data_IF_755304052117
#
_entry.id   IF_755304052117
#
_cell.length_a   1.000
_cell.length_b   1.000
_cell.length_c   1.000
_cell.angle_alpha   90.00
_cell.angle_beta   90.00
_cell.angle_gamma   90.00
#
_symmetry.space_group_name_H-M   'P 1'
#
loop_
_entity.id
_entity.type
_entity.pdbx_description
1 polymer ?
#
# COMPACT_ATOMS: atom_id res chain seq x y z
N UNK A 1 23.34 -2.99 21.52
CA UNK A 1 23.24 -1.91 22.07
C UNK A 1 22.72 -1.15 21.09
N UNK A 2 21.50 -0.24 21.66
CA UNK A 2 20.80 0.59 20.63
C UNK A 2 21.10 2.05 21.21
N UNK A 3 21.53 3.30 20.58
CA UNK A 3 21.50 4.41 20.65
C UNK A 3 20.02 5.00 20.99
N UNK A 4 20.02 5.63 22.10
CA UNK A 4 18.24 5.88 22.32
C UNK A 4 17.88 6.82 21.45
N UNK A 5 16.88 6.98 20.98
CA UNK A 5 16.22 7.82 19.75
C UNK A 5 16.12 9.28 20.16
N UNK A 6 16.79 9.85 21.52
CA UNK A 6 16.73 11.31 21.91
C UNK A 6 18.13 12.21 21.54
N UNK A 7 18.39 11.18 20.76
CA UNK A 7 20.06 12.23 19.52
C UNK A 7 20.24 12.17 18.49
N UNK A 8 18.31 12.00 18.09
CA UNK A 8 18.31 12.41 16.26
C UNK A 8 17.70 14.10 16.75
N UNK A 9 19.00 14.81 16.47
CA UNK A 9 18.54 16.50 16.93
C UNK A 9 17.42 16.78 15.46
N UNK A 10 16.37 16.87 15.35
CA UNK A 10 15.86 17.46 14.00
C UNK A 10 16.40 18.25 13.56
N UNK A 11 17.01 18.82 12.07
CA UNK A 11 17.67 19.56 11.69
C UNK A 11 17.03 20.96 11.79
N UNK A 12 17.77 22.09 12.30
CA UNK A 12 16.82 23.26 12.66
C UNK A 12 15.79 23.39 11.93
N UNK A 13 14.76 23.62 11.62
CA UNK A 13 13.77 24.13 10.77
C UNK A 13 13.44 25.56 11.23
N UNK A 14 14.45 26.70 10.62
CA UNK A 14 14.67 28.34 10.96
C UNK A 14 13.01 28.78 10.73
N UNK A 15 11.90 28.70 12.00
CA UNK A 15 10.47 29.21 12.26
C UNK A 15 10.91 30.97 11.70
N UNK A 16 11.59 31.14 11.42
CA UNK A 16 11.68 32.63 10.72
C UNK A 16 11.13 33.20 9.24
N UNK A 17 10.01 32.66 9.27
CA UNK A 17 9.27 33.20 7.67
C UNK A 17 8.17 34.01 8.68
N UNK A 18 8.40 35.32 8.91
CA UNK A 18 7.12 36.58 8.89
C UNK A 18 6.54 36.05 7.35
N UNK A 19 5.13 35.69 8.08
CA UNK A 19 4.07 36.16 6.96
C UNK A 19 4.17 37.55 6.71
N UNK A 20 4.44 37.88 5.08
CA UNK A 20 3.84 38.82 4.24
C UNK A 20 2.51 38.57 4.27
N UNK A 21 1.42 39.55 4.47
CA UNK A 21 0.23 39.34 4.21
C UNK A 21 0.41 40.43 3.19
N UNK A 22 -0.48 39.25 2.07
CA UNK A 22 -0.66 39.96 0.64
C UNK A 22 -2.63 40.49 0.41
N UNK A 23 -2.64 41.74 0.45
CA UNK A 23 -4.14 41.98 0.09
C UNK A 23 -4.03 41.82 -1.21
N UNK A 24 -5.73 40.67 -1.05
CA UNK A 24 -6.24 40.58 -2.31
C UNK A 24 -7.28 41.87 -3.10
N UNK A 25 -7.09 42.32 -4.27
CA UNK A 25 -8.06 42.99 -5.10
C UNK A 25 -9.17 42.33 -5.09
N UNK A 26 -10.77 43.07 -4.86
CA UNK A 26 -11.45 42.52 -5.27
C UNK A 26 -12.28 42.79 -6.50
N UNK A 27 -12.36 41.51 -7.12
CA UNK A 27 -12.91 41.99 -8.68
C UNK A 27 -14.33 41.94 -8.44
N UNK A 28 -14.92 43.03 -9.21
CA UNK A 28 -16.12 43.83 -9.03
C UNK A 28 -16.78 43.35 -11.01
N UNK A 29 -17.81 42.48 -10.95
CA UNK A 29 -18.41 42.24 -12.49
C UNK A 29 -19.22 43.00 -12.61
N UNK A 30 -19.35 43.62 -14.16
CA UNK A 30 -20.61 44.54 -14.46
C UNK A 30 -21.36 43.76 -15.95
N UNK A 31 -22.91 43.75 -15.71
CA UNK A 31 -23.30 43.18 -16.68
C UNK A 31 -23.93 43.41 -18.06
N UNK A 32 -24.79 43.11 -18.56
CA UNK A 32 -25.11 43.22 -19.94
C UNK A 32 -24.49 43.25 -20.78
N UNK A 33 -25.28 42.19 -22.20
CA UNK A 33 -25.69 42.46 -23.24
C UNK A 33 -26.94 41.98 -23.88
N UNK A 34 -28.07 42.21 -24.29
CA UNK A 34 -29.05 41.36 -24.84
C UNK A 34 -29.24 41.17 -26.15
N UNK A 35 -29.26 40.11 -26.83
CA UNK A 35 -29.73 39.80 -28.25
C UNK A 35 -30.86 38.67 -28.19
N UNK A 36 -31.83 39.39 -28.63
CA UNK A 36 -33.20 38.07 -29.20
C UNK A 36 -33.30 37.94 -30.21
N UNK A 37 -34.07 36.63 -30.19
CA UNK A 37 -34.94 35.68 -31.47
C UNK A 37 -36.19 35.48 -31.29
N UNK A 38 -36.35 36.20 -32.74
CA UNK A 38 -38.38 35.97 -32.50
C UNK A 38 -38.49 34.96 -33.48
N UNK A 39 -38.92 33.69 -32.72
CA UNK A 39 -39.88 32.63 -33.42
C UNK A 39 -40.88 31.67 -32.60
N UNK A 40 -41.83 32.23 -32.85
CA UNK A 40 -43.15 31.77 -32.42
C UNK A 40 -43.47 30.27 -32.44
N UNK A 41 -44.00 29.74 -31.67
CA UNK A 41 -44.52 28.38 -32.36
C UNK A 41 -45.64 28.31 -30.90
N UNK A 42 -47.25 28.09 -31.37
CA UNK A 42 -48.27 28.19 -30.49
C UNK A 42 -48.63 27.05 -29.02
N UNK A 43 -49.02 27.77 -27.89
CA UNK A 43 -49.35 27.08 -27.21
C UNK A 43 -50.54 26.07 -26.97
N UNK A 44 -50.20 24.78 -26.15
CA UNK A 44 -50.81 23.71 -26.10
C UNK A 44 -51.90 24.15 -24.69
N UNK A 45 -52.98 23.61 -24.64
CA UNK A 45 -54.00 23.72 -23.79
C UNK A 45 -53.99 23.00 -22.45
N UNK A 46 -53.56 23.97 -21.33
CA UNK A 46 -53.14 24.01 -20.05
C UNK A 46 -54.72 22.92 -19.66
N UNK A 47 -53.90 21.48 -18.65
CA UNK A 47 -54.83 20.72 -18.19
C UNK A 47 -54.72 21.55 -16.49
N UNK A 48 -55.95 21.51 -15.82
CA UNK A 48 -56.34 21.89 -14.34
C UNK A 48 -55.53 21.01 -13.37
N UNK A 49 -54.68 21.74 -12.56
CA UNK A 49 -54.56 20.86 -11.45
C UNK A 49 -55.30 20.59 -10.19
N UNK A 50 -55.29 19.29 -9.87
CA UNK A 50 -55.81 18.78 -8.57
C UNK A 50 -54.93 19.60 -7.39
N UNK A 51 -55.73 20.17 -6.11
CA UNK A 51 -55.18 20.20 -5.04
C UNK A 51 -54.43 19.27 -4.60
N UNK A 52 -53.18 19.75 -3.62
CA UNK A 52 -52.13 18.75 -3.71
C UNK A 52 -52.44 18.50 -1.80
N UNK A 53 -52.51 17.36 -1.54
CA UNK A 53 -52.87 16.93 -0.28
C UNK A 53 -51.99 17.36 0.48
N UNK A 54 -51.97 17.56 1.58
CA UNK A 54 -50.71 18.22 2.51
C UNK A 54 -49.80 16.96 2.77
N UNK A 55 -48.64 17.17 2.65
CA UNK A 55 -47.24 15.90 2.97
C UNK A 55 -47.17 15.49 3.96
N UNK A 56 -47.77 13.88 4.18
CA UNK A 56 -47.47 13.35 5.42
C UNK A 56 -45.54 13.59 6.22
N UNK A 57 -45.53 13.22 7.06
CA UNK A 57 -44.33 13.22 7.93
C UNK A 57 -43.55 12.11 7.20
N UNK A 58 -42.54 11.48 6.87
CA UNK A 58 -41.83 10.40 6.15
C UNK A 58 -41.02 10.25 7.68
N UNK A 59 -41.45 8.63 7.85
CA UNK A 59 -41.04 8.38 9.44
C UNK A 59 -39.35 7.97 8.63
N UNK A 60 -38.26 8.51 9.36
CA UNK A 60 -37.05 8.40 9.27
C UNK A 60 -36.47 6.86 9.25
N UNK A 61 -36.08 6.38 8.20
CA UNK A 61 -35.68 5.29 7.69
C UNK A 61 -34.13 4.44 8.53
N UNK A 62 -34.75 3.51 9.70
CA UNK A 62 -33.91 3.07 10.56
C UNK A 62 -33.12 2.05 10.12
N UNK A 63 -32.09 2.74 9.11
CA UNK A 63 -31.05 1.46 8.71
C UNK A 63 -29.90 1.88 9.45
N UNK A 64 -29.62 2.65 10.12
CA UNK A 64 -28.14 3.90 10.57
C UNK A 64 -27.38 3.01 11.13
N UNK A 65 -27.96 2.20 12.01
CA UNK A 65 -27.05 2.22 13.21
C UNK A 65 -25.78 0.56 13.00
N UNK A 66 -25.93 -0.53 12.05
CA UNK A 66 -24.58 -0.76 11.36
C UNK A 66 -23.22 -0.21 10.81
N UNK A 67 -23.30 0.98 10.50
CA UNK A 67 -22.69 1.27 9.56
C UNK A 67 -21.24 2.23 10.50
N UNK A 68 -21.77 2.77 12.31
CA UNK A 68 -21.46 3.78 12.90
C UNK A 68 -20.20 2.44 13.80
N UNK A 69 -20.25 1.76 14.25
CA UNK A 69 -19.52 0.55 14.77
C UNK A 69 -18.33 0.00 13.84
N UNK A 70 -18.50 0.21 12.71
CA UNK A 70 -17.35 -0.14 11.68
C UNK A 70 -16.91 1.04 11.73
N UNK A 71 -17.40 2.25 11.40
CA UNK A 71 -16.43 3.17 11.19
C UNK A 71 -15.73 3.67 12.45
N UNK A 72 -15.86 3.18 14.35
CA UNK A 72 -15.32 3.16 15.35
C UNK A 72 -14.06 2.37 14.97
N UNK A 73 -14.65 1.35 14.72
CA UNK A 73 -13.41 0.38 14.67
C UNK A 73 -12.01 0.76 13.26
N UNK A 74 -12.94 1.31 12.43
CA UNK A 74 -11.60 1.75 11.47
C UNK A 74 -11.04 3.08 11.77
N UNK A 75 -11.60 4.14 12.83
CA UNK A 75 -11.29 5.18 13.03
C UNK A 75 -10.08 4.57 14.17
N UNK A 76 -10.38 3.56 14.89
CA UNK A 76 -9.52 3.06 16.32
C UNK A 76 -7.81 2.63 15.41
N UNK A 77 -8.10 1.99 14.20
CA UNK A 77 -7.27 1.79 13.24
C UNK A 77 -6.10 2.85 12.91
N UNK A 78 -6.69 3.75 12.79
CA UNK A 78 -6.32 5.28 12.35
C UNK A 78 -4.79 5.86 13.45
N UNK A 79 -4.27 6.28 12.92
CA UNK A 79 -3.04 6.84 13.79
C UNK A 79 -2.77 8.10 13.24
N UNK A 80 -2.58 9.41 14.25
CA UNK A 80 -2.72 10.62 13.56
C UNK A 80 -1.12 11.61 13.35
N UNK A 81 -0.61 10.39 14.14
CA UNK A 81 0.68 10.92 14.12
C UNK A 81 1.51 9.90 12.38
N UNK A 82 0.88 8.95 11.86
CA UNK A 82 0.71 8.75 10.69
C UNK A 82 -0.67 8.24 9.89
N UNK A 83 -1.07 9.43 9.05
CA UNK A 83 -2.43 9.58 8.44
C UNK A 83 -2.25 8.63 7.38
N UNK A 84 -1.08 8.67 6.65
CA UNK A 84 -0.94 7.45 5.29
C UNK A 84 -0.55 5.87 6.11
N UNK A 85 0.12 5.76 6.53
CA UNK A 85 0.74 4.27 6.88
C UNK A 85 -0.41 3.66 7.97
N UNK A 86 -1.16 4.51 8.82
CA UNK A 86 -1.61 4.13 10.06
C UNK A 86 -2.42 3.01 10.42
N UNK A 87 -3.07 1.99 9.43
CA UNK A 87 -4.00 0.78 9.68
C UNK A 87 -2.76 -0.16 9.31
N UNK A 88 -2.18 0.36 8.78
CA UNK A 88 -0.70 -1.03 7.83
C UNK A 88 0.63 -1.01 9.15
N UNK A 89 0.72 0.29 9.49
CA UNK A 89 1.27 0.04 10.58
C UNK A 89 0.41 -0.72 12.45
N UNK A 90 -0.63 -0.43 12.53
CA UNK A 90 -0.76 -1.34 13.55
C UNK A 90 -1.48 -2.50 12.96
N UNK A 91 -1.41 -2.94 11.91
CA UNK A 91 -1.56 -4.49 11.69
C UNK A 91 -0.04 -4.73 12.06
N UNK A 92 0.98 -4.24 10.83
CA UNK A 92 2.37 -5.29 11.33
C UNK A 92 2.52 -5.27 12.67
N UNK A 93 2.09 -4.37 13.60
CA UNK A 93 2.49 -4.27 14.93
C UNK A 93 1.68 -5.78 15.97
N UNK A 94 0.38 -5.40 15.49
CA UNK A 94 -0.44 -6.58 16.21
C UNK A 94 0.21 -7.78 15.50
N UNK A 95 0.35 -8.36 14.44
CA UNK A 95 0.55 -9.82 13.77
C UNK A 95 2.54 -9.81 14.48
N UNK A 96 2.93 -8.77 15.00
CA UNK A 96 4.50 -9.27 15.40
C UNK A 96 5.73 -8.59 14.42
N UNK A 97 5.31 -8.48 13.33
CA UNK A 97 6.10 -8.20 11.75
C UNK A 97 6.91 -6.47 12.25
N UNK A 98 6.40 -6.28 13.31
CA UNK A 98 7.23 -4.94 13.97
C UNK A 98 7.00 -4.92 15.05
N UNK A 99 8.48 -5.86 15.58
CA UNK A 99 8.43 -6.33 17.01
C UNK A 99 8.11 -5.41 18.02
N UNK A 100 7.63 -5.61 19.15
CA UNK A 100 7.60 -4.69 19.80
C UNK A 100 9.07 -4.74 20.99
N UNK A 101 8.88 -3.63 21.53
CA UNK A 101 10.01 -2.73 22.29
C UNK A 101 10.41 -3.62 23.61
N UNK A 102 9.16 -3.84 24.40
CA UNK A 102 9.26 -4.95 25.28
C UNK A 102 9.47 -5.90 24.68
N UNK A 103 10.45 -6.90 25.68
CA UNK A 103 11.53 -8.27 25.43
C UNK A 103 10.67 -8.99 25.81
N UNK A 104 9.64 -9.60 26.51
CA UNK A 104 8.99 -10.91 26.91
C UNK A 104 8.06 -10.70 25.75
N UNK A 105 7.35 -9.87 25.03
CA UNK A 105 6.49 -9.72 24.02
C UNK A 105 7.04 -9.63 22.62
N UNK A 106 8.17 -9.32 22.55
CA UNK A 106 9.22 -9.56 21.18
C UNK A 106 9.60 -11.36 21.63
N UNK A 107 10.17 -11.91 22.48
CA UNK A 107 10.44 -13.30 22.73
C UNK A 107 8.84 -14.28 21.94
N UNK A 108 7.83 -13.36 22.73
CA UNK A 108 6.29 -14.30 22.34
C UNK A 108 6.21 -14.46 20.83
N UNK A 109 6.37 -12.99 20.11
CA UNK A 109 5.78 -12.74 18.77
C UNK A 109 7.45 -13.81 18.07
N UNK A 110 8.46 -13.86 18.15
CA UNK A 110 9.43 -14.54 17.51
C UNK A 110 9.25 -16.25 17.62
N UNK A 111 8.72 -16.67 19.24
CA UNK A 111 7.87 -17.54 18.69
C UNK A 111 7.02 -18.44 18.24
N UNK A 112 5.78 -17.26 18.49
CA UNK A 112 4.64 -17.61 17.22
C UNK A 112 5.01 -17.62 16.18
N UNK A 113 6.02 -17.05 15.63
CA UNK A 113 6.94 -17.35 14.10
C UNK A 113 7.42 -18.52 13.99
N UNK A 114 8.44 -18.73 15.22
CA UNK A 114 8.85 -20.11 14.90
C UNK A 114 7.60 -21.50 14.97
N UNK A 115 7.01 -21.58 15.65
CA UNK A 115 5.98 -22.47 15.51
C UNK A 115 5.26 -22.24 14.21
N UNK A 116 4.29 -21.54 13.79
CA UNK A 116 4.20 -21.31 12.07
C UNK A 116 5.20 -21.63 11.23
N UNK A 117 6.65 -21.54 11.19
CA UNK A 117 7.76 -22.01 10.33
C UNK A 117 7.53 -23.83 10.35
N UNK A 118 7.23 -24.35 11.94
CA UNK A 118 7.51 -25.70 11.88
C UNK A 118 6.44 -26.07 11.56
N UNK A 119 4.90 -25.33 11.42
CA UNK A 119 3.86 -25.82 10.89
C UNK A 119 3.76 -26.25 8.86
N UNK A 120 4.50 -25.11 8.74
CA UNK A 120 4.80 -25.02 7.02
C UNK A 120 5.60 -26.46 7.04
N UNK A 121 6.49 -26.92 7.73
CA UNK A 121 7.44 -27.60 7.84
C UNK A 121 6.29 -29.01 7.71
N UNK A 122 6.30 -29.14 8.62
CA UNK A 122 4.58 -30.31 9.23
C UNK A 122 4.22 -30.75 7.61
N UNK A 123 3.70 -29.66 7.01
CA UNK A 123 2.40 -29.84 5.89
C UNK A 123 3.70 -30.51 4.63
N UNK A 124 5.02 -29.79 4.60
CA UNK A 124 6.10 -30.80 3.70
C UNK A 124 6.28 -32.55 4.13
N UNK A 125 5.77 -33.05 5.14
CA UNK A 125 6.05 -33.84 5.50
C UNK A 125 4.49 -35.09 5.54
N UNK A 126 3.22 -33.99 5.65
CA UNK A 126 1.88 -34.75 5.46
C UNK A 126 1.97 -34.23 3.41
N UNK A 127 2.48 -33.82 2.38
CA UNK A 127 2.65 -33.63 1.61
C UNK A 127 3.38 -35.33 1.02
N UNK A 128 4.49 -35.44 1.56
CA UNK A 128 5.38 -36.73 1.44
C UNK A 128 4.87 -38.12 1.76
N UNK A 129 4.08 -38.23 2.45
CA UNK A 129 2.91 -39.45 3.17
C UNK A 129 1.74 -39.22 2.12
N UNK A 130 1.45 -38.33 1.90
CA UNK A 130 -0.08 -38.16 0.70
C UNK A 130 0.02 -38.44 -0.81
N UNK A 131 1.34 -38.84 -1.25
CA UNK A 131 2.17 -39.12 -2.97
C UNK A 131 1.29 -39.85 -3.67
N UNK A 132 0.99 -40.56 -2.75
CA UNK A 132 -0.18 -42.64 -3.48
C UNK A 132 -1.34 -41.24 -4.45
N UNK A 133 -2.01 -40.65 -3.82
CA UNK A 133 -3.20 -39.86 -3.92
C UNK A 133 -3.27 -38.23 -4.95
N UNK A 134 -3.20 -38.45 -6.31
CA UNK A 134 -2.43 -36.99 -6.70
C UNK A 134 -3.46 -36.11 -6.77
N UNK A 135 -4.93 -36.38 -6.68
CA UNK A 135 -5.74 -35.36 -6.25
C UNK A 135 -5.47 -34.41 -5.23
N UNK A 136 -5.38 -34.97 -3.64
CA UNK A 136 -5.53 -34.66 -2.71
C UNK A 136 -4.03 -34.46 -2.20
N UNK A 137 -2.73 -35.05 -3.17
CA UNK A 137 -1.39 -34.16 -3.03
C UNK A 137 -1.65 -32.83 -3.87
N UNK A 138 -2.12 -32.30 -5.21
CA UNK A 138 -1.99 -31.15 -5.79
C UNK A 138 -2.63 -30.14 -4.57
N UNK A 139 -3.97 -30.57 -4.51
CA UNK A 139 -4.66 -29.75 -3.40
C UNK A 139 -3.87 -29.44 -2.12
N UNK A 140 -2.99 -30.16 -1.57
CA UNK A 140 -2.20 -29.70 -0.19
C UNK A 140 -1.09 -28.67 -0.59
N UNK A 141 -0.53 -29.23 -1.99
CA UNK A 141 0.76 -28.39 -2.33
C UNK A 141 0.23 -27.23 -2.66
N UNK A 142 -0.65 -26.90 -3.28
CA UNK A 142 -1.07 -25.73 -3.66
C UNK A 142 -1.31 -24.81 -2.16
N UNK A 143 -1.45 -24.84 -1.20
CA UNK A 143 -1.93 -24.07 0.28
C UNK A 143 -0.26 -24.11 0.77
N UNK A 144 0.44 -25.72 0.94
CA UNK A 144 2.14 -25.27 1.41
C UNK A 144 2.61 -24.26 0.33
N UNK A 145 2.54 -24.26 -0.52
CA UNK A 145 3.71 -23.57 -1.67
C UNK A 145 2.86 -21.95 -0.79
N UNK A 146 1.72 -21.83 -1.02
CA UNK A 146 1.55 -20.40 -0.58
C UNK A 146 1.82 -20.09 1.11
N UNK A 147 1.72 -21.05 2.04
CA UNK A 147 1.92 -20.70 3.13
C UNK A 147 3.65 -20.74 3.61
N UNK A 148 4.42 -21.21 2.19
CA UNK A 148 5.78 -21.48 2.03
C UNK A 148 6.71 -19.77 1.37
N UNK A 149 5.27 -19.20 0.60
CA UNK A 149 5.85 -17.74 -0.11
C UNK A 149 5.52 -16.90 1.35
N UNK A 150 4.75 -16.85 2.14
CA UNK A 150 4.60 -16.36 3.41
C UNK A 150 5.93 -16.30 4.07
N UNK A 151 5.73 -17.79 4.68
CA UNK A 151 7.05 -17.96 5.80
C UNK A 151 8.13 -17.27 5.08
N UNK A 152 8.69 -17.18 3.92
CA UNK A 152 10.18 -16.74 3.28
C UNK A 152 9.71 -14.98 3.12
N UNK A 153 8.67 -14.25 2.66
CA UNK A 153 8.27 -12.98 3.06
C UNK A 153 8.44 -12.05 4.36
N UNK A 154 7.91 -13.31 5.27
CA UNK A 154 8.10 -12.74 6.85
C UNK A 154 9.58 -12.69 7.44
N UNK A 155 10.15 -14.15 7.14
CA UNK A 155 11.37 -14.09 7.80
C UNK A 155 12.25 -13.11 6.85
N UNK A 156 12.04 -12.69 5.71
CA UNK A 156 13.23 -11.95 5.47
C UNK A 156 12.73 -10.72 5.50
N UNK A 157 11.58 -9.92 5.77
CA UNK A 157 11.05 -8.97 6.30
C UNK A 157 11.54 -8.44 8.07
N UNK A 158 11.68 -10.02 8.64
CA UNK A 158 12.38 -9.79 10.20
C UNK A 158 13.87 -9.63 9.49
N UNK A 159 14.47 -10.21 8.90
CA UNK A 159 16.11 -10.33 8.69
C UNK A 159 16.34 -8.65 8.37
N UNK A 160 15.55 -7.94 7.30
CA UNK A 160 15.36 -6.84 6.85
C UNK A 160 14.65 -5.57 7.47
N UNK A 161 14.69 -5.97 8.63
CA UNK A 161 13.62 -5.30 9.72
C UNK A 161 14.38 -3.39 10.20
N UNK A 162 15.59 -3.65 10.07
CA UNK A 162 16.36 -2.16 10.55
C UNK A 162 15.96 -1.67 9.06
N UNK A 163 15.77 -1.93 7.95
CA UNK A 163 15.65 -1.24 6.67
C UNK A 163 13.86 -0.87 6.59
N UNK A 164 13.17 -1.76 7.34
CA UNK A 164 11.73 -1.40 6.84
C UNK A 164 11.22 -0.27 7.52
N UNK A 165 12.32 -0.18 9.38
CA UNK A 165 11.54 1.00 9.82
C UNK A 165 12.24 2.27 9.09
N UNK A 166 13.36 2.29 8.86
CA UNK A 166 14.22 3.36 8.19
C UNK A 166 12.81 3.66 6.96
N UNK A 167 12.74 2.35 5.88
CA UNK A 167 11.53 3.19 5.26
C UNK A 167 10.58 3.72 5.60
N UNK A 168 9.77 3.29 6.45
CA UNK A 168 8.60 3.42 7.23
C UNK A 168 8.78 4.99 7.40
N UNK A 169 9.72 5.19 8.32
CA UNK A 169 9.89 6.64 9.19
C UNK A 169 10.06 7.64 8.24
N UNK A 170 11.13 7.08 6.71
CA UNK A 170 11.25 8.12 5.71
C UNK A 170 10.06 8.56 5.26
N UNK A 171 8.53 7.82 4.49
CA UNK A 171 7.86 7.94 4.07
C UNK A 171 6.51 8.67 5.19
N UNK A 172 6.70 8.29 6.45
CA UNK A 172 6.18 9.18 7.30
C UNK A 172 6.34 10.44 7.31
N UNK A 173 7.99 10.85 7.40
CA UNK A 173 8.29 11.72 7.80
C UNK A 173 7.82 12.72 6.54
N UNK A 174 8.02 12.30 5.28
CA UNK A 174 7.94 12.96 3.78
C UNK A 174 6.51 13.05 3.50
N UNK A 175 5.14 12.33 3.95
CA UNK A 175 3.92 12.80 3.65
C UNK A 175 3.68 13.57 4.78
N UNK A 176 3.88 13.63 6.02
CA UNK A 176 4.06 14.87 7.23
C UNK A 176 4.19 16.20 6.34
N UNK A 177 5.32 16.22 6.28
CA UNK A 177 6.05 17.14 5.62
C UNK A 177 4.98 18.08 3.80
N UNK A 178 4.54 17.22 3.55
CA UNK A 178 3.71 17.50 2.22
C UNK A 178 2.34 17.76 2.39
N UNK A 179 1.89 17.34 3.89
CA UNK A 179 0.71 17.74 4.41
C UNK A 179 0.29 19.35 5.12
N UNK A 180 1.76 19.84 4.94
CA UNK A 180 1.82 20.93 6.06
C UNK A 180 1.40 22.38 4.77
N UNK A 181 1.89 21.79 3.36
CA UNK A 181 1.67 22.64 2.09
C UNK A 181 0.52 23.49 1.87
N UNK A 182 0.53 24.90 1.42
CA UNK A 182 -1.02 25.58 1.59
C UNK A 182 -1.94 25.11 -0.16
N UNK A 183 -0.70 24.73 -1.29
CA UNK A 183 -1.29 24.56 -2.28
C UNK A 183 -2.73 23.53 -2.23
N UNK A 184 -3.68 24.41 -2.54
CA UNK A 184 -5.16 23.60 -2.97
C UNK A 184 -4.65 22.13 -3.95
N UNK A 185 -4.15 22.18 -4.85
CA UNK A 185 -3.89 21.27 -5.51
C UNK A 185 -3.43 20.17 -5.21
N UNK A 186 -2.15 20.23 -4.25
CA UNK A 186 -1.46 19.17 -3.85
C UNK A 186 -2.58 18.92 -2.18
N UNK A 187 -2.95 19.49 -1.86
CA UNK A 187 -3.94 18.88 -0.61
C UNK A 187 -4.64 17.84 -1.07
N UNK A 188 -5.39 18.85 -2.22
CA UNK A 188 -6.57 17.66 -3.11
C UNK A 188 -5.89 16.10 -3.39
N UNK A 189 -4.49 16.15 -3.86
CA UNK A 189 -3.62 14.80 -4.34
C UNK A 189 -3.45 14.16 -3.22
N UNK A 190 -3.05 14.87 -2.18
CA UNK A 190 -2.69 14.05 -1.09
C UNK A 190 -3.58 13.33 -0.66
N UNK A 191 -5.23 14.01 -0.11
CA UNK A 191 -6.68 13.15 0.10
C UNK A 191 -6.89 12.30 -0.98
N UNK A 192 -6.58 12.59 -2.36
CA UNK A 192 -7.22 11.61 -2.81
C UNK A 192 -6.36 9.89 -2.88
N UNK A 193 -5.10 10.09 -2.85
CA UNK A 193 -4.26 8.67 -2.60
C UNK A 193 -4.38 8.75 -1.12
N UNK A 194 -4.42 9.14 -0.12
CA UNK A 194 -5.29 8.89 0.66
C UNK A 194 -6.27 7.85 1.39
N UNK A 195 -6.89 8.56 0.38
CA UNK A 195 -8.27 7.57 0.54
C UNK A 195 -8.48 6.26 -0.77
N UNK A 196 -7.45 6.44 -1.14
CA UNK A 196 -7.08 4.77 -2.08
C UNK A 196 -6.35 4.45 -1.80
N UNK A 197 -5.33 4.36 -0.50
CA UNK A 197 -4.83 3.47 0.24
C UNK A 197 -5.71 3.00 0.87
N UNK A 198 -6.31 3.83 1.89
CA UNK A 198 -7.31 3.46 2.98
C UNK A 198 -8.25 2.71 1.81
N UNK A 199 -9.12 2.51 1.25
CA UNK A 199 -9.98 1.60 0.03
C UNK A 199 -9.21 0.50 0.20
N UNK A 200 -7.45 0.72 -0.92
CA UNK A 200 -7.88 -0.74 -0.83
C UNK A 200 -6.79 -1.49 0.33
N UNK A 201 -6.10 -0.89 1.12
CA UNK A 201 -5.97 -1.70 2.57
C UNK A 201 -7.18 -2.10 3.05
N UNK A 202 -8.11 -1.52 3.33
CA UNK A 202 -9.77 -2.49 3.59
C UNK A 202 -10.12 -3.69 2.76
N UNK A 203 -10.19 -3.43 1.42
CA UNK A 203 -10.72 -4.16 0.32
C UNK A 203 -9.85 -5.77 0.64
N UNK A 204 -8.82 -5.42 0.78
CA UNK A 204 -7.60 -6.78 0.69
C UNK A 204 -7.94 -7.41 1.44
N UNK A 205 -8.23 -6.35 3.19
CA UNK A 205 -8.14 -6.96 4.47
C UNK A 205 -9.49 -7.82 4.50
N UNK A 206 -10.61 -7.01 3.91
CA UNK A 206 -11.80 -7.90 3.89
C UNK A 206 -11.96 -8.93 3.01
N UNK A 207 -11.11 -9.00 1.70
CA UNK A 207 -11.04 -10.57 1.10
C UNK A 207 -10.35 -11.24 1.46
N UNK A 208 -8.62 -11.07 2.27
CA UNK A 208 -8.04 -12.37 2.80
C UNK A 208 -8.71 -12.72 4.58
N UNK A 209 -9.37 -11.77 4.97
CA UNK A 209 -9.71 -12.29 6.51
C UNK A 209 -11.01 -13.08 5.83
N UNK A 210 -11.91 -12.82 4.98
CA UNK A 210 -12.87 -13.51 4.15
C UNK A 210 -12.74 -15.13 3.82
N UNK A 211 -11.16 -15.02 2.86
CA UNK A 211 -10.07 -16.26 2.52
C UNK A 211 -10.45 -17.35 3.50
N UNK A 212 -9.61 -16.50 4.72
CA UNK A 212 -9.30 -17.19 5.78
C UNK A 212 -10.15 -18.15 6.72
N UNK A 213 -11.56 -16.98 7.12
CA UNK A 213 -12.69 -17.83 7.65
C UNK A 213 -12.92 -18.49 7.03
N UNK A 214 -13.45 -18.40 5.73
CA UNK A 214 -13.81 -19.55 4.50
C UNK A 214 -13.17 -21.12 4.88
N UNK A 215 -11.77 -21.03 4.63
CA UNK A 215 -10.91 -21.88 4.82
C UNK A 215 -11.38 -22.68 6.59
N UNK A 216 -11.36 -21.80 7.64
CA UNK A 216 -11.66 -22.59 8.65
C UNK A 216 -12.97 -23.53 8.69
N UNK A 217 -13.87 -22.62 8.00
CA UNK A 217 -15.35 -22.91 8.96
C UNK A 217 -16.03 -23.96 7.19
N UNK A 218 -14.74 -24.09 6.74
CA UNK A 218 -15.32 -25.31 5.57
C UNK A 218 -15.49 -26.72 5.71
N UNK A 219 -14.32 -27.42 6.39
CA UNK A 219 -14.83 -28.52 7.12
C UNK A 219 -16.24 -28.42 7.60
N UNK A 220 -16.66 -28.05 8.83
CA UNK A 220 -17.41 -27.73 9.68
C UNK A 220 -18.67 -27.50 8.70
N UNK A 221 -19.12 -26.89 7.93
CA UNK A 221 -20.02 -26.79 6.73
C UNK A 221 -20.19 -28.31 6.40
N UNK A 222 -18.92 -29.17 5.73
CA UNK A 222 -19.19 -30.06 4.99
C UNK A 222 -19.62 -31.28 6.16
N UNK A 223 -19.37 -30.86 7.14
CA UNK A 223 -19.49 -32.28 8.66
C UNK A 223 -21.37 -31.81 8.67
N UNK A 224 -21.68 -30.90 8.72
CA UNK A 224 -23.10 -30.42 9.08
C UNK A 224 -24.24 -30.51 8.25
N UNK A 225 -23.49 -29.84 7.11
CA UNK A 225 -24.56 -30.19 6.19
C UNK A 225 -24.70 -31.48 4.88
N UNK A 226 -23.65 -32.21 5.10
CA UNK A 226 -23.75 -33.64 4.25
C UNK A 226 -23.54 -34.95 5.55
N UNK A 227 -24.95 -35.16 5.60
CA UNK A 227 -25.27 -36.49 5.75
C UNK A 227 -24.82 -37.83 5.07
N UNK A 228 -24.38 -38.07 4.34
CA UNK A 228 -23.68 -38.81 3.47
C UNK A 228 -21.80 -39.13 4.46
N UNK A 229 -21.62 -37.60 4.27
CA UNK A 229 -19.92 -37.65 4.70
C UNK A 229 -19.81 -37.86 6.07
N UNK A 230 -20.77 -36.94 7.26
CA UNK A 230 -21.16 -37.82 8.30
C UNK A 230 -21.11 -39.30 8.82
N UNK A 231 -22.09 -40.08 7.87
CA UNK A 231 -22.20 -41.20 8.24
C UNK A 231 -20.91 -42.01 7.85
N UNK A 232 -20.30 -41.86 6.47
CA UNK A 232 -18.76 -41.92 6.17
C UNK A 232 -17.69 -42.08 6.87
N UNK A 233 -17.70 -41.14 7.62
CA UNK A 233 -16.98 -40.80 9.04
C UNK A 233 -17.16 -41.26 10.06
N UNK A 234 -18.65 -41.66 10.41
CA UNK A 234 -19.00 -42.32 11.90
C UNK A 234 -18.48 -43.80 11.60
N UNK A 235 -18.93 -44.38 10.20
CA UNK A 235 -18.56 -45.86 9.66
C UNK A 235 -17.39 -45.99 9.78
N UNK A 236 -15.86 -45.17 9.48
CA UNK A 236 -14.42 -45.04 9.71
C UNK A 236 -14.44 -44.97 8.05
N UNK A 237 -15.09 -44.88 6.83
CA UNK A 237 -14.98 -44.67 5.64
C UNK A 237 -14.25 -43.88 5.47
N UNK A 238 -14.45 -42.57 5.85
CA UNK A 238 -13.94 -41.66 5.53
C UNK A 238 -13.40 -40.90 6.99
N UNK A 239 -12.05 -39.90 6.48
CA UNK A 239 -11.33 -39.30 7.61
C UNK A 239 -12.05 -37.87 7.75
N UNK A 240 -12.13 -37.51 9.02
CA UNK A 240 -12.09 -35.72 8.96
C UNK A 240 -11.49 -34.47 8.38
N UNK A 241 -12.68 -33.72 7.73
CA UNK A 241 -11.92 -33.34 6.49
C UNK A 241 -11.23 -32.09 7.60
N UNK A 242 -9.12 -31.85 7.34
CA UNK A 242 -8.68 -30.72 7.84
C UNK A 242 -9.01 -29.60 7.58
N UNK A 243 -8.34 -28.52 8.32
CA UNK A 243 -8.68 -26.87 7.51
C UNK A 243 -7.18 -26.58 6.67
N UNK A 244 -5.88 -27.60 7.34
CA UNK A 244 -5.02 -27.22 6.40
C UNK A 244 -4.54 -28.25 6.79
N UNK A 245 -3.92 -29.12 5.32
CA UNK A 245 -3.31 -30.62 5.73
C UNK A 245 -2.06 -30.67 6.34
N UNK A 246 -1.74 -31.24 7.63
CA UNK A 246 -0.68 -30.96 8.12
C UNK A 246 -0.51 -32.25 8.90
N UNK A 247 1.03 -32.68 9.46
CA UNK A 247 1.25 -33.91 10.11
C UNK A 247 1.64 -33.23 11.52
N UNK A 248 0.97 -34.29 12.07
CA UNK A 248 0.54 -33.75 14.01
C UNK A 248 0.59 -35.24 14.59
N UNK A 249 2.03 -34.98 15.68
CA UNK A 249 2.24 -36.24 16.37
C UNK A 249 1.13 -37.03 17.04
N UNK A 250 -0.35 -36.89 17.01
CA UNK A 250 -1.31 -37.30 17.47
C UNK A 250 -2.49 -37.94 16.91
N UNK A 251 -2.63 -38.76 17.09
CA UNK A 251 -3.75 -39.54 16.15
C UNK A 251 -5.14 -38.34 15.84
N UNK A 252 -5.36 -38.07 14.56
CA UNK A 252 -5.98 -37.11 13.88
C UNK A 252 -7.60 -37.91 13.82
N UNK A 253 -7.46 -39.26 13.89
CA UNK A 253 -8.79 -40.09 13.40
C UNK A 253 -10.01 -39.85 15.08
N UNK A 254 -9.16 -39.64 15.84
CA UNK A 254 -9.59 -39.82 17.16
C UNK A 254 -10.53 -38.02 17.02
N UNK A 255 -11.93 -38.13 17.49
CA UNK A 255 -12.44 -36.55 17.63
C UNK A 255 -11.59 -35.38 18.46
N UNK A 256 -11.34 -36.02 19.49
CA UNK A 256 -10.28 -35.13 20.44
C UNK A 256 -9.08 -34.77 19.75
N UNK A 257 -8.39 -35.70 18.73
CA UNK A 257 -6.99 -35.62 17.95
C UNK A 257 -7.07 -34.25 16.78
N UNK A 258 -8.60 -34.57 16.40
CA UNK A 258 -9.16 -33.83 15.16
C UNK A 258 -9.34 -32.40 15.55
N UNK A 259 -10.18 -32.08 17.23
CA UNK A 259 -10.17 -30.81 17.36
C UNK A 259 -8.93 -30.05 18.09
N UNK A 260 -8.31 -30.43 17.91
CA UNK A 260 -6.95 -30.45 18.65
C UNK A 260 -6.03 -30.07 17.27
N UNK A 261 -5.85 -30.38 16.35
CA UNK A 261 -5.31 -30.45 14.93
C UNK A 261 -6.07 -29.22 14.75
N UNK A 262 -7.70 -29.13 14.56
CA UNK A 262 -8.65 -28.18 14.10
C UNK A 262 -8.11 -26.27 14.51
N UNK A 263 -7.81 -26.70 16.14
CA UNK A 263 -7.71 -25.66 16.62
C UNK A 263 -6.24 -25.10 16.48
N UNK A 264 -5.07 -25.54 16.42
CA UNK A 264 -4.02 -25.36 15.59
C UNK A 264 -3.69 -24.93 13.95
N UNK A 265 -4.58 -25.76 13.04
CA UNK A 265 -4.72 -25.45 11.76
C UNK A 265 -5.37 -24.32 11.90
N UNK A 266 -6.49 -23.54 12.70
CA UNK A 266 -7.01 -22.40 12.76
C UNK A 266 -6.52 -21.67 13.40
N UNK A 267 -5.28 -21.54 13.99
CA UNK A 267 -4.56 -20.60 14.26
C UNK A 267 -3.24 -20.28 13.69
N UNK A 268 -2.58 -21.14 12.71
CA UNK A 268 -1.74 -20.78 11.97
C UNK A 268 -2.56 -20.40 10.42
N UNK A 269 -3.12 -20.76 10.17
CA UNK A 269 -4.16 -19.88 9.09
C UNK A 269 -4.47 -18.87 9.53
N UNK A 270 -5.20 -18.47 10.74
CA UNK A 270 -5.57 -16.93 11.25
C UNK A 270 -3.93 -16.28 11.04
N UNK A 271 -2.94 -16.56 11.50
CA UNK A 271 -1.39 -16.25 12.04
C UNK A 271 -1.04 -15.73 10.48
N UNK A 272 -0.89 -16.48 10.09
CA UNK A 272 -0.34 -16.70 8.46
C UNK A 272 -0.73 -15.78 7.78
N UNK A 273 -2.58 -15.83 7.69
CA UNK A 273 -3.39 -14.47 7.02
C UNK A 273 -3.29 -13.57 7.48
N UNK A 274 -3.00 -13.07 8.72
CA UNK A 274 -2.72 -11.93 9.15
C UNK A 274 -1.69 -11.22 8.58
N UNK A 275 -0.27 -12.26 8.64
CA UNK A 275 1.10 -12.11 7.99
C UNK A 275 1.66 -11.42 6.76
N UNK A 276 0.42 -12.07 6.01
CA UNK A 276 0.67 -11.75 4.31
C UNK A 276 0.07 -10.79 3.88
N UNK A 277 -1.18 -10.11 4.84
CA UNK A 277 -2.28 -9.24 4.27
C UNK A 277 -1.32 -7.70 4.73
N UNK A 278 -0.60 -7.87 6.20
CA UNK A 278 -0.13 -6.60 6.83
C UNK A 278 1.15 -6.81 6.39
N UNK A 279 2.26 -7.29 5.48
CA UNK A 279 3.31 -7.05 4.93
C UNK A 279 2.63 -6.68 3.50
N UNK A 280 1.76 -7.26 2.58
CA UNK A 280 1.58 -6.92 1.45
C UNK A 280 0.64 -5.38 1.29
N UNK A 281 -0.45 -5.24 2.10
CA UNK A 281 -0.88 -4.21 1.84
C UNK A 281 0.00 -3.32 2.59
N UNK A 282 0.75 -2.72 3.63
CA UNK A 282 2.18 -1.96 4.19
C UNK A 282 3.14 -1.85 2.68
N UNK A 283 3.20 -2.89 2.09
CA UNK A 283 4.52 -2.97 0.72
C UNK A 283 3.93 -1.98 -0.38
N UNK A 284 2.37 -2.18 -0.76
CA UNK A 284 1.89 -1.49 -1.74
C UNK A 284 1.34 0.01 -1.61
N UNK A 285 0.96 0.30 -0.18
CA UNK A 285 0.31 1.14 0.76
C UNK A 285 2.38 3.01 0.31
N UNK A 286 3.75 1.92 0.32
CA UNK A 286 4.26 2.51 0.57
C UNK A 286 5.21 2.49 -1.15
N UNK A 287 4.43 1.67 -2.21
CA UNK A 287 4.49 1.92 -3.37
C UNK A 287 3.86 3.19 -4.22
N UNK A 288 2.80 2.98 -3.40
CA UNK A 288 1.46 4.43 -3.89
C UNK A 288 1.76 5.36 -3.59
N UNK A 289 2.79 5.74 -2.08
CA UNK A 289 3.29 6.78 -2.02
C UNK A 289 4.43 7.31 -2.39
N UNK A 290 5.25 6.60 -3.31
CA UNK A 290 6.14 6.61 -3.78
C UNK A 290 5.95 7.16 -5.43
N UNK A 291 4.93 6.77 -5.56
CA UNK A 291 4.39 7.31 -7.15
C UNK A 291 3.93 9.26 -6.89
N UNK A 292 3.05 8.75 -5.15
CA UNK A 292 2.52 10.31 -4.76
C UNK A 292 3.87 11.13 -5.03
N UNK A 293 4.64 10.35 -4.18
CA UNK A 293 5.91 11.71 -4.02
C UNK A 293 6.57 11.95 -5.37
N UNK A 294 6.56 11.40 -6.43
CA UNK A 294 7.29 11.66 -7.66
C UNK A 294 6.29 12.61 -8.85
N UNK A 295 4.75 12.54 -8.12
CA UNK A 295 3.78 13.46 -8.96
C UNK A 295 3.89 14.82 -8.65
N UNK A 296 4.33 14.88 -7.17
CA UNK A 296 4.74 15.83 -6.69
C UNK A 296 5.75 16.47 -6.75
N UNK A 297 6.65 16.47 -6.91
CA UNK A 297 8.28 16.51 -7.24
C UNK A 297 8.17 17.17 -8.88
N UNK A 298 7.14 16.39 -9.79
CA UNK A 298 6.97 16.91 -10.68
C UNK A 298 6.22 18.25 -10.92
N UNK A 299 5.29 18.62 -10.45
CA UNK A 299 4.59 20.02 -9.70
C UNK A 299 5.23 20.82 -9.51
N UNK A 300 6.35 20.47 -8.35
CA UNK A 300 6.72 21.35 -7.74
C UNK A 300 7.94 21.46 -8.98
N UNK A 301 8.86 20.84 -9.53
CA UNK A 301 9.61 21.44 -10.80
C UNK A 301 9.63 22.06 -11.91
N UNK A 302 7.74 21.89 -12.23
CA UNK A 302 7.00 22.58 -13.10
C UNK A 302 6.90 24.23 -12.71
N UNK A 303 7.13 24.36 -11.35
CA UNK A 303 6.52 25.56 -11.02
C UNK A 303 7.42 26.51 -10.03
N UNK A 304 9.37 26.09 -10.65
CA UNK A 304 10.15 26.55 -9.91
C UNK A 304 10.15 27.97 -11.03
N UNK A 305 10.02 28.41 -11.87
CA UNK A 305 10.18 29.62 -12.06
C UNK A 305 8.59 30.44 -11.86
N UNK A 306 8.02 29.94 -11.99
CA UNK A 306 6.64 30.44 -11.37
C UNK A 306 5.62 30.18 -13.12
N UNK A 307 5.18 31.32 -13.39
CA UNK A 307 4.32 31.70 -14.35
C UNK A 307 5.12 32.86 -15.49
N UNK A 308 4.63 33.39 -16.36
CA UNK A 308 4.90 34.28 -17.57
C UNK A 308 4.62 36.17 -16.89
N UNK A 309 3.29 35.44 -16.06
CA UNK A 309 2.87 36.87 -15.68
C UNK A 309 3.25 36.73 -14.60
N UNK A 310 3.88 36.00 -13.91
CA UNK A 310 4.18 36.01 -12.53
C UNK A 310 5.61 35.28 -12.31
N UNK A 311 6.69 35.85 -13.14
CA UNK A 311 8.00 34.80 -12.31
C UNK A 311 8.47 35.27 -10.88
N UNK A 312 9.07 34.35 -10.43
CA UNK A 312 9.49 33.90 -9.17
C UNK A 312 10.97 34.85 -9.06
N UNK A 313 10.62 35.57 -7.53
CA UNK A 313 12.68 35.83 -7.25
C UNK A 313 13.32 34.78 -7.64
N UNK A 314 15.04 35.37 -8.09
CA UNK A 314 15.84 33.83 -8.32
C UNK A 314 16.19 33.20 -6.85
N UNK A 315 16.48 34.00 -6.18
CA UNK A 315 16.62 33.21 -4.49
C UNK A 315 15.14 32.81 -4.42
N UNK A 316 14.15 32.44 -4.14
CA UNK A 316 12.72 31.66 -4.27
C UNK A 316 13.05 30.45 -5.27
N UNK A 317 13.30 31.14 -6.60
CA UNK A 317 13.78 29.37 -7.90
C UNK A 317 14.86 28.88 -7.35
N UNK A 318 16.22 29.63 -6.79
CA UNK A 318 17.21 28.65 -6.41
C UNK A 318 17.23 27.85 -5.29
N UNK A 319 16.27 28.39 -4.22
CA UNK A 319 15.59 27.30 -2.95
C UNK A 319 14.64 26.17 -3.67
N UNK A 320 13.84 26.29 -4.60
CA UNK A 320 13.00 25.41 -5.00
C UNK A 320 13.92 24.57 -5.84
N UNK A 321 14.54 24.94 -6.69
CA UNK A 321 15.62 23.87 -7.32
C UNK A 321 16.49 22.88 -6.33
N UNK A 322 16.58 23.71 -5.00
CA UNK A 322 17.72 22.80 -4.43
C UNK A 322 16.82 21.55 -3.35
N UNK A 323 15.56 22.10 -3.32
CA UNK A 323 14.61 21.30 -2.46
C UNK A 323 13.91 20.68 -3.13
N UNK A 324 13.82 20.36 -4.64
CA UNK A 324 13.72 19.42 -5.81
C UNK A 324 14.55 18.07 -5.83
N UNK A 325 15.82 18.95 -5.93
CA UNK A 325 17.26 18.18 -5.61
C UNK A 325 17.01 17.32 -5.04
N UNK A 326 17.06 17.57 -3.60
CA UNK A 326 17.49 17.05 -2.10
C UNK A 326 16.50 16.29 -1.90
N UNK A 327 14.90 16.29 -2.26
CA UNK A 327 14.03 15.00 -2.55
C UNK A 327 13.77 14.06 -3.24
N UNK A 328 14.60 14.47 -4.34
CA UNK A 328 14.73 13.47 -5.67
C UNK A 328 15.95 12.77 -4.94
N UNK A 329 16.86 12.99 -4.76
CA UNK A 329 17.74 12.17 -3.97
C UNK A 329 17.46 11.87 -3.13
N UNK A 330 16.67 11.47 -1.95
CA UNK A 330 15.72 10.99 -0.43
C UNK A 330 15.46 9.85 -1.47
N UNK A 331 14.50 10.19 -2.39
CA UNK A 331 13.51 9.22 -2.94
C UNK A 331 14.18 8.57 -3.77
N UNK A 332 15.74 8.49 -4.15
CA UNK A 332 16.08 7.66 -4.82
C UNK A 332 16.80 6.54 -4.30
N UNK A 333 17.50 7.33 -2.98
CA UNK A 333 18.01 6.63 -1.93
C UNK A 333 17.26 5.63 -1.52
N UNK A 334 16.09 6.12 -1.16
CA UNK A 334 14.69 4.95 -0.38
C UNK A 334 14.14 3.42 -1.40
N UNK A 335 14.32 4.14 -2.92
CA UNK A 335 13.69 3.15 -3.32
C UNK A 335 14.74 2.52 -3.59
N UNK A 336 16.32 2.35 -3.96
CA UNK A 336 17.36 1.75 -4.41
C UNK A 336 17.56 0.17 -3.40
N UNK A 337 17.18 0.78 -2.04
CA UNK A 337 17.29 0.48 -0.82
C UNK A 337 16.05 -0.43 -0.76
N UNK A 338 14.72 -0.36 -1.41
CA UNK A 338 13.69 -1.60 -1.22
C UNK A 338 13.95 -2.85 -1.52
N UNK A 339 14.15 -3.93 -0.65
CA UNK A 339 14.37 -5.10 -1.34
C UNK A 339 13.78 -6.15 -1.65
N UNK A 340 12.68 -5.20 -2.12
CA UNK A 340 11.55 -5.86 -3.01
C UNK A 340 12.05 -6.09 -4.73
N UNK A 341 13.01 -5.43 -4.82
CA UNK A 341 13.85 -5.41 -6.16
C UNK A 341 14.49 -6.91 -6.36
N UNK A 342 15.36 -7.29 -5.25
CA UNK A 342 15.96 -8.75 -5.74
C UNK A 342 17.12 -8.08 -6.60
N UNK A 343 17.57 -7.10 -6.26
CA UNK A 343 18.79 -6.36 -7.14
C UNK A 343 19.86 -5.88 -5.83
N UNK A 344 20.52 -6.57 -5.76
CA UNK A 344 21.54 -6.67 -4.41
C UNK A 344 22.23 -5.04 -5.13
N UNK A 345 22.15 -4.39 -4.35
CA UNK A 345 23.17 -2.54 -4.43
C UNK A 345 24.66 -2.99 -4.34
N UNK A 346 25.34 -2.93 -5.68
CA UNK A 346 26.67 -3.33 -5.74
C UNK A 346 27.36 -2.06 -4.95
N UNK A 347 28.19 -2.74 -4.01
CA UNK A 347 28.98 -1.97 -2.79
C UNK A 347 30.06 -0.96 -3.90
N UNK A 348 29.47 0.09 -3.75
CA UNK A 348 30.17 0.87 -4.69
C UNK A 348 29.95 2.27 -5.11
N UNK A 349 29.00 2.37 -5.66
CA UNK A 349 28.16 3.16 -6.61
C UNK A 349 27.88 4.78 -6.22
N UNK A 350 27.90 5.01 -5.08
CA UNK A 350 27.12 5.85 -4.46
C UNK A 350 27.97 7.00 -3.46
N UNK A 351 29.03 6.74 -3.71
CA UNK A 351 30.66 7.51 -2.63
C UNK A 351 31.12 8.62 -3.67
N UNK A 352 30.82 9.35 -4.66
CA UNK A 352 30.95 10.08 -5.43
C UNK A 352 30.13 10.95 -6.13
N UNK A 353 29.38 11.70 -5.18
CA UNK A 353 28.70 12.53 -5.94
C UNK A 353 28.93 13.96 -4.68
N UNK A 354 30.02 14.06 -3.73
CA UNK A 354 30.67 15.08 -3.36
C UNK A 354 31.10 15.94 -3.50
N UNK A 355 30.59 17.36 -3.28
CA UNK A 355 30.77 18.83 -4.13
C UNK A 355 32.62 19.27 -4.16
N UNK A 356 32.81 19.43 -5.56
CA UNK A 356 33.66 20.25 -5.53
C UNK A 356 33.10 21.54 -6.24
N UNK A 357 33.13 22.73 -5.73
CA UNK A 357 32.77 24.20 -5.82
C UNK A 357 34.40 24.60 -6.11
N UNK A 358 34.05 24.69 -7.48
CA UNK A 358 35.17 25.57 -7.84
C UNK A 358 35.26 26.46 -8.76
N UNK A 359 35.00 27.91 -8.63
CA UNK A 359 34.26 29.20 -9.15
C UNK A 359 34.52 28.91 -10.74
N UNK A 360 33.67 28.83 -11.57
CA UNK A 360 33.85 29.17 -12.86
C UNK A 360 34.10 30.53 -13.27
N UNK A 361 35.28 31.08 -13.70
CA UNK A 361 36.24 32.10 -14.35
C UNK A 361 35.30 31.69 -16.04
N UNK A 362 34.37 33.05 -16.41
CA UNK A 362 34.33 33.16 -17.42
C UNK A 362 35.72 33.65 -18.40
N UNK A 363 35.64 33.24 -19.88
CA UNK A 363 35.94 34.52 -20.88
C UNK A 363 35.10 34.15 -22.28
N UNK A 364 34.66 35.07 -22.72
CA UNK A 364 34.16 35.58 -23.90
C UNK A 364 34.84 34.68 -25.36
N UNK A 365 34.05 34.33 -26.13
CA UNK A 365 34.02 34.46 -27.68
C UNK A 365 35.07 33.29 -28.35
N UNK A 366 34.73 32.64 -29.07
CA UNK A 366 34.86 32.97 -30.76
C UNK A 366 34.01 31.90 -31.33
N UNK A 367 33.46 32.12 -32.45
CA UNK A 367 33.19 32.10 -33.54
C UNK A 367 33.54 30.60 -34.46
N UNK A 368 32.74 29.75 -34.76
CA UNK A 368 32.74 28.74 -35.72
C UNK A 368 31.56 27.43 -35.51
N UNK A 369 30.68 28.01 -37.43
CA UNK A 369 29.71 27.02 -37.63
C UNK A 369 30.21 26.29 -38.82
N UNK A 370 30.28 24.73 -38.07
CA UNK A 370 30.84 23.86 -39.04
C UNK A 370 29.41 22.82 -39.27
N UNK A 371 29.16 22.41 -40.37
CA UNK A 371 27.60 21.57 -40.45
C UNK A 371 28.33 19.87 -40.62
N UNK A 372 27.85 19.57 -39.53
CA UNK A 372 28.16 17.73 -39.54
C UNK A 372 27.83 17.00 -40.27
N UNK A 373 28.53 16.13 -41.21
CA UNK A 373 28.55 15.51 -42.42
C UNK A 373 27.93 14.13 -41.66
N UNK A 374 26.53 13.64 -42.37
CA UNK A 374 25.91 12.09 -41.88
C UNK A 374 27.19 11.39 -42.18
N UNK A 375 27.61 10.32 -41.15
CA UNK A 375 28.21 9.48 -41.76
C UNK A 375 27.40 8.10 -41.38
N UNK A 376 26.57 7.39 -42.23
CA UNK A 376 25.96 6.48 -42.13
C UNK A 376 26.91 5.08 -42.15
N UNK A 377 26.82 4.32 -40.96
CA UNK A 377 27.35 2.86 -40.69
C UNK A 377 26.90 1.71 -41.23
N UNK A 378 26.54 0.96 -42.03
CA UNK A 378 26.29 -0.12 -42.15
C UNK A 378 26.37 -1.39 -41.58
N UNK A 379 25.80 -2.65 -41.49
CA UNK A 379 26.61 -3.62 -40.57
C UNK A 379 25.89 -3.88 -39.46
N UNK A 380 24.36 -4.08 -39.16
CA UNK A 380 23.45 -4.68 -38.10
C UNK A 380 22.60 -6.17 -38.53
N UNK A 381 23.33 -7.04 -38.47
CA UNK A 381 22.83 -8.13 -39.29
C UNK A 381 21.96 -8.88 -38.02
N UNK A 382 20.97 -8.60 -37.25
CA UNK A 382 19.97 -9.12 -35.96
C UNK A 382 18.67 -8.70 -35.70
N UNK A 383 17.79 -9.18 -37.49
CA UNK A 383 16.61 -8.54 -37.50
C UNK A 383 15.82 -9.90 -38.30
N UNK A 384 15.22 -11.09 -37.95
CA UNK A 384 13.94 -11.52 -38.30
C UNK A 384 13.75 -12.71 -37.69
N UNK A 385 12.74 -12.13 -37.01
CA UNK A 385 12.04 -13.64 -37.05
C UNK A 385 10.67 -13.50 -36.39
N UNK A 386 9.38 -12.99 -37.34
CA UNK A 386 8.36 -12.53 -36.53
C UNK A 386 7.87 -14.00 -36.98
N UNK A 387 7.41 -14.99 -35.88
CA UNK A 387 6.06 -16.34 -36.16
C UNK A 387 4.56 -15.70 -35.94
N UNK A 388 4.22 -15.83 -37.27
CA UNK A 388 3.10 -15.91 -37.07
C UNK A 388 2.27 -17.35 -37.31
N UNK A 389 1.09 -17.24 -36.37
CA UNK A 389 0.21 -19.25 -36.63
C UNK A 389 -0.84 -18.98 -35.53
N UNK A 390 -1.47 -19.60 -35.93
CA UNK A 390 -2.92 -19.32 -37.20
C UNK A 390 -3.89 -18.75 -36.59
#
# INVERSE_FOLDING_TARGET
MYPSLENFKPYPMDHRVKMATIDQPTVTTPGADSIGDPTAAAPAPRKQARPRGKPQPEKPKRNFTRFTMLKQLLYKLENPLRPLLGPNIKALEFWGLLLPKNILLKYFYLFMHFAVTVFTASEYVDVWFVKSDMSLLLNNLKITMLATVSVFKVTSFLYWLKHWKDIIEYVTRADLYQRITKDPIKIEMIKNFTQYCRKITFLYWSLMYTTVVIVIFQPFFKYFCSHTYRENVKNGTEVYLEVVSSWVPFDKSTITGYLAASAYQSYAAVYGGGWITSFDTTAMVIMVFFKAELELLRIDSANIFGTEKNPVPEKVAMKSINDCHRRHVELCKFETSCPVSGIEPRPGALTQLDSSTTPLKSPLSRSGFEPATVNARPDDPFASHRILKP
#
